data_IF_348362685322
#
_entry.id   IF_348362685322
#
_cell.length_a   1.000
_cell.length_b   1.000
_cell.length_c   1.000
_cell.angle_alpha   90.00
_cell.angle_beta   90.00
_cell.angle_gamma   90.00
#
_symmetry.space_group_name_H-M   'P 1'
#
loop_
_entity.id
_entity.type
_entity.pdbx_description
1 polymer ?
#
# COMPACT_ATOMS: atom_id res chain seq x y z
N UNK A 1 6.70 7.36 25.11
CA UNK A 1 5.95 7.84 24.20
C UNK A 1 5.14 9.41 25.67
N UNK A 2 5.32 10.38 25.13
CA UNK A 2 4.56 11.59 25.75
C UNK A 2 3.47 11.40 25.67
N UNK A 3 2.55 10.73 24.93
CA UNK A 3 0.94 10.95 24.48
C UNK A 3 0.44 9.89 25.73
N UNK A 4 1.33 8.76 25.44
CA UNK A 4 0.98 7.32 26.51
C UNK A 4 1.34 8.04 27.95
N UNK A 5 2.33 8.65 28.14
CA UNK A 5 2.59 9.63 29.57
C UNK A 5 1.15 10.48 30.41
N UNK A 6 0.46 11.17 29.28
CA UNK A 6 -0.40 12.35 29.90
C UNK A 6 -1.64 11.25 30.30
N UNK A 7 -1.57 10.24 29.29
CA UNK A 7 -3.19 9.35 29.95
C UNK A 7 -2.47 8.62 31.08
N UNK A 8 -1.50 7.93 31.02
CA UNK A 8 -1.71 7.29 32.02
C UNK A 8 -0.97 7.94 33.70
N UNK A 9 -0.66 9.26 33.17
CA UNK A 9 -0.71 10.22 34.63
C UNK A 9 -2.05 11.22 34.73
N UNK A 10 -3.09 10.84 34.40
CA UNK A 10 -4.06 11.54 34.04
C UNK A 10 -4.11 12.61 33.55
N UNK A 11 -3.27 13.34 33.17
CA UNK A 11 -3.21 14.93 32.44
C UNK A 11 -4.03 14.71 31.45
N UNK A 12 -4.65 13.99 30.77
CA UNK A 12 -5.48 13.65 29.74
C UNK A 12 -6.71 12.96 30.20
N UNK A 13 -7.41 13.07 30.27
CA UNK A 13 -8.80 11.74 30.00
C UNK A 13 -9.47 11.13 29.04
N UNK A 14 -9.90 10.58 28.22
CA UNK A 14 -10.48 10.73 27.00
C UNK A 14 -11.59 10.42 26.60
N UNK A 15 -12.85 11.15 26.31
CA UNK A 15 -14.16 10.67 26.75
C UNK A 15 -14.41 9.53 25.90
N UNK A 16 -13.95 8.94 24.56
CA UNK A 16 -14.26 8.03 23.69
C UNK A 16 -14.96 6.68 24.55
N UNK A 17 -15.98 6.68 24.06
CA UNK A 17 -16.54 4.90 23.93
C UNK A 17 -16.47 3.62 22.51
N UNK A 18 -15.79 4.33 21.78
CA UNK A 18 -15.16 3.76 20.46
C UNK A 18 -14.01 4.18 19.85
N UNK A 19 -13.09 3.38 19.28
CA UNK A 19 -12.09 4.20 18.78
C UNK A 19 -11.69 2.96 17.48
N UNK A 20 -11.74 3.96 16.36
CA UNK A 20 -11.69 3.44 15.09
C UNK A 20 -10.25 3.70 14.22
N UNK A 21 -9.55 2.71 14.27
CA UNK A 21 -8.20 2.72 13.78
C UNK A 21 -8.17 2.48 12.34
N UNK A 22 -7.86 3.02 11.51
CA UNK A 22 -7.55 3.11 9.47
C UNK A 22 -6.14 2.77 9.47
N UNK A 23 -5.94 1.60 8.47
CA UNK A 23 -4.73 1.03 8.42
C UNK A 23 -3.57 0.49 9.43
N UNK A 24 -4.30 -0.05 10.20
CA UNK A 24 -4.10 -0.70 11.27
C UNK A 24 -2.50 -1.66 10.92
N UNK A 25 -2.25 -1.81 9.87
CA UNK A 25 -1.26 -2.93 9.41
C UNK A 25 0.45 -2.20 9.67
N UNK A 26 0.08 -0.76 9.65
CA UNK A 26 0.76 0.61 9.79
C UNK A 26 0.94 0.89 11.19
N UNK A 27 0.82 0.03 12.23
CA UNK A 27 0.56 0.64 13.64
C UNK A 27 2.05 0.18 14.27
N UNK A 28 2.73 1.35 14.71
CA UNK A 28 4.04 0.92 15.62
C UNK A 28 4.06 1.16 16.93
N UNK A 29 5.05 1.05 17.93
CA UNK A 29 5.07 0.55 18.97
C UNK A 29 4.26 1.52 19.86
N UNK A 30 4.72 2.80 18.98
CA UNK A 30 4.43 4.50 20.27
C UNK A 30 2.81 4.38 20.13
N UNK A 31 2.16 4.06 18.97
CA UNK A 31 0.93 4.43 18.63
C UNK A 31 -0.33 2.84 19.37
N UNK A 32 0.50 1.99 19.30
CA UNK A 32 -0.22 0.74 20.33
C UNK A 32 0.08 1.24 21.60
N UNK A 33 1.06 1.62 22.28
CA UNK A 33 1.10 1.78 23.76
C UNK A 33 0.58 2.95 24.14
N UNK A 34 -0.41 4.03 22.93
CA UNK A 34 -1.04 5.33 23.28
C UNK A 34 -2.53 4.21 23.56
N UNK A 35 -3.02 3.72 22.72
CA UNK A 35 -4.18 3.11 22.71
C UNK A 35 -4.55 1.89 23.66
N UNK A 36 -3.45 0.97 23.82
CA UNK A 36 -3.37 0.76 25.31
C UNK A 36 -3.29 1.52 26.46
N UNK A 37 -3.10 2.16 26.93
CA UNK A 37 -3.10 3.20 27.91
C UNK A 37 -4.20 3.92 27.84
N UNK A 38 -4.60 4.44 26.90
CA UNK A 38 -6.79 4.78 26.77
C UNK A 38 -7.21 3.64 27.48
N UNK A 39 -7.16 2.41 26.81
CA UNK A 39 -7.93 1.09 27.28
C UNK A 39 -7.83 1.00 28.67
N UNK A 40 -6.58 1.33 29.66
CA UNK A 40 -6.24 1.13 31.19
C UNK A 40 -7.20 2.08 31.65
N UNK A 41 -7.09 3.12 31.08
CA UNK A 41 -7.61 4.25 31.98
C UNK A 41 -9.26 4.01 32.21
N UNK A 42 -9.83 4.00 30.69
CA UNK A 42 -11.22 3.89 30.74
C UNK A 42 -11.72 2.66 29.31
N UNK A 43 -12.08 1.96 29.69
CA UNK A 43 -12.42 0.70 28.84
C UNK A 43 -13.15 1.60 27.34
N UNK A 44 -13.09 1.08 26.03
CA UNK A 44 -13.93 1.60 24.85
C UNK A 44 -13.66 0.25 23.94
N UNK A 45 -14.58 0.17 22.87
CA UNK A 45 -14.74 -0.54 21.75
C UNK A 45 -13.32 -0.40 20.55
N UNK A 46 -12.16 -1.18 20.64
CA UNK A 46 -11.72 -0.81 19.47
C UNK A 46 -12.15 -1.38 18.14
N UNK A 47 -12.03 -0.87 16.93
CA UNK A 47 -12.66 -1.68 15.86
C UNK A 47 -11.24 -0.95 14.34
N UNK A 48 -10.57 -2.14 14.45
CA UNK A 48 -9.32 -1.79 13.24
C UNK A 48 -9.64 -2.26 11.89
N UNK A 49 -9.37 -1.39 11.28
CA UNK A 49 -9.44 -2.32 9.51
C UNK A 49 -8.04 -2.34 8.87
N UNK A 50 -7.19 -2.57 8.54
CA UNK A 50 -6.00 -3.14 7.65
C UNK A 50 -5.63 -4.59 6.80
N UNK A 51 -4.72 -3.95 6.13
CA UNK A 51 -4.52 -5.17 5.18
C UNK A 51 -2.76 -5.26 5.68
N UNK A 52 -2.57 -6.89 5.82
CA UNK A 52 -0.76 -7.06 6.31
C UNK A 52 -0.64 -6.95 4.86
N UNK A 53 -0.78 -7.43 4.25
CA UNK A 53 -0.58 -7.54 2.48
C UNK A 53 0.06 -6.12 2.58
N UNK A 54 -0.59 -5.15 2.51
CA UNK A 54 -0.11 -3.75 2.28
C UNK A 54 0.99 -3.13 3.36
N UNK A 55 1.47 -3.95 4.53
CA UNK A 55 2.41 -3.69 5.40
C UNK A 55 3.92 -3.31 5.02
N UNK A 56 3.74 -1.80 4.40
CA UNK A 56 5.62 -1.31 3.71
C UNK A 56 6.00 -0.67 4.88
N UNK A 57 5.62 0.04 5.96
CA UNK A 57 6.35 0.93 6.37
C UNK A 57 6.99 1.03 7.53
N UNK A 58 7.57 -0.77 7.57
CA UNK A 58 8.52 -1.12 8.45
C UNK A 58 9.44 0.00 9.12
N UNK A 59 10.27 0.43 7.78
CA UNK A 59 11.29 1.41 8.22
C UNK A 59 11.11 2.74 8.68
N UNK A 60 10.02 2.90 9.05
CA UNK A 60 9.31 4.10 9.93
C UNK A 60 8.71 3.39 11.36
N UNK A 61 9.09 2.40 11.66
CA UNK A 61 8.89 1.99 12.81
C UNK A 61 7.58 1.13 12.93
N UNK A 62 6.22 0.83 11.90
CA UNK A 62 5.71 0.36 12.03
C UNK A 62 6.07 -1.25 12.04
N UNK A 63 5.24 -2.01 12.83
CA UNK A 63 5.02 -3.56 13.77
C UNK A 63 4.60 -4.62 13.13
N UNK A 64 3.94 -5.45 11.97
CA UNK A 64 3.14 -6.06 11.31
C UNK A 64 2.88 -7.07 12.24
N UNK A 65 3.44 -7.57 13.43
CA UNK A 65 2.92 -8.44 14.28
C UNK A 65 2.01 -7.68 15.51
N UNK A 66 1.26 -6.60 15.16
CA UNK A 66 0.32 -5.87 15.97
C UNK A 66 -1.10 -6.75 15.12
N UNK A 67 -0.98 -6.99 13.64
CA UNK A 67 -2.15 -7.27 13.21
C UNK A 67 -2.54 -8.89 13.03
N UNK A 68 -1.12 -9.49 12.87
CA UNK A 68 -1.05 -10.33 12.83
C UNK A 68 -1.40 -11.48 14.09
N UNK A 69 -1.70 -11.15 15.16
CA UNK A 69 -1.17 -11.21 16.70
C UNK A 69 -2.59 -10.42 16.99
N UNK A 70 -3.50 -10.13 16.54
CA UNK A 70 -4.40 -8.94 17.48
C UNK A 70 -4.92 -9.52 18.48
N UNK A 71 -5.42 -10.91 18.66
CA UNK A 71 -6.10 -11.31 19.80
C UNK A 71 -4.76 -11.14 20.94
N UNK A 72 -3.54 -11.18 20.76
CA UNK A 72 -2.90 -11.33 21.41
C UNK A 72 -2.84 -10.17 22.29
N UNK A 73 -3.00 -9.00 21.68
CA UNK A 73 -2.92 -7.60 22.26
C UNK A 73 -4.06 -6.98 22.59
N UNK A 74 -5.58 -7.41 22.57
CA UNK A 74 -6.62 -6.72 22.29
C UNK A 74 -7.29 -7.97 23.01
N UNK A 75 -6.88 -9.01 23.06
CA UNK A 75 -7.91 -10.36 23.95
C UNK A 75 -8.69 -10.80 22.54
N UNK A 76 -9.87 -11.47 23.08
CA UNK A 76 -10.89 -11.99 22.04
C UNK A 76 -11.85 -11.14 20.89
N UNK A 77 -11.53 -11.20 19.72
CA UNK A 77 -11.94 -10.67 18.65
C UNK A 77 -13.02 -11.11 17.85
N UNK A 78 -13.74 -10.37 17.01
CA UNK A 78 -14.15 -10.47 15.94
C UNK A 78 -13.58 -10.02 14.97
N UNK A 79 -13.41 -11.10 13.58
CA UNK A 79 -12.31 -11.30 12.14
C UNK A 79 -13.49 -11.20 11.20
N UNK A 80 -13.75 -9.72 10.65
CA UNK A 80 -14.50 -9.68 9.03
C UNK A 80 -13.54 -9.47 8.23
N UNK A 81 -13.44 -10.35 6.90
CA UNK A 81 -12.88 -10.90 5.92
C UNK A 81 -13.22 -9.73 4.80
N UNK A 82 -12.88 -8.80 4.23
CA UNK A 82 -13.68 -8.35 2.38
C UNK A 82 -12.30 -9.07 1.91
N UNK A 83 -13.40 -9.96 1.06
CA UNK A 83 -12.24 -10.88 -0.01
C UNK A 83 -12.70 -10.09 -1.62
N UNK A 84 -13.90 -9.63 -2.06
CA UNK A 84 -14.30 -8.89 -3.19
C UNK A 84 -13.41 -7.46 -3.48
N UNK A 85 -12.95 -7.01 -4.92
CA UNK A 85 -12.46 -6.03 -4.39
C UNK A 85 -13.17 -5.93 -5.58
N UNK A 86 -13.32 -4.38 -5.97
CA UNK A 86 -13.85 -3.14 -6.72
C UNK A 86 -12.56 -2.48 -7.67
N UNK A 87 -11.82 -2.38 -7.26
CA UNK A 87 -10.61 -1.79 -7.66
C UNK A 87 -9.68 -2.59 -8.90
N UNK A 88 -9.29 -3.82 -9.27
CA UNK A 88 -8.51 -4.50 -9.83
C UNK A 88 -8.96 -5.68 -10.74
N UNK A 89 -9.09 -6.00 -12.14
CA UNK A 89 -9.29 -7.23 -12.41
C UNK A 89 -8.69 -8.27 -11.87
N UNK A 90 -9.20 -9.53 -12.14
CA UNK A 90 -8.76 -11.16 -11.64
C UNK A 90 -7.45 -11.08 -12.07
N UNK A 91 -7.02 -10.53 -13.45
CA UNK A 91 -5.45 -10.89 -14.05
C UNK A 91 -4.55 -10.63 -12.80
N UNK A 92 -5.07 -8.78 -12.62
CA UNK A 92 -3.95 -8.34 -11.87
C UNK A 92 -3.47 -9.04 -10.36
N UNK A 93 -5.25 -9.54 -9.75
CA UNK A 93 -5.15 -10.33 -8.37
C UNK A 93 -4.47 -11.33 -8.67
N UNK A 94 -4.59 -12.02 -9.65
CA UNK A 94 -3.87 -13.33 -9.45
C UNK A 94 -1.76 -13.07 -9.40
N UNK A 95 -1.68 -12.02 -10.48
CA UNK A 95 -0.43 -11.85 -10.26
C UNK A 95 0.17 -11.57 -8.97
N UNK A 96 0.04 -10.53 -8.47
CA UNK A 96 -0.04 -9.86 -7.39
C UNK A 96 0.08 -10.90 -6.15
N UNK A 97 -0.95 -11.66 -5.85
CA UNK A 97 -1.26 -12.32 -4.66
C UNK A 97 -0.05 -13.71 -5.22
N UNK A 98 0.17 -14.01 -6.39
CA UNK A 98 1.54 -14.79 -6.06
C UNK A 98 2.64 -14.46 -6.20
N UNK A 99 2.47 -13.42 -6.26
CA UNK A 99 4.06 -12.63 -5.92
C UNK A 99 4.29 -12.64 -4.27
N UNK A 100 2.94 -12.06 -3.02
CA UNK A 100 3.06 -11.51 -1.87
C UNK A 100 3.05 -12.70 -1.19
N UNK A 101 2.51 -13.77 -1.46
CA UNK A 101 2.44 -15.62 -1.29
C UNK A 101 3.77 -16.34 -1.34
N UNK A 102 4.79 -15.78 -2.01
CA UNK A 102 5.97 -16.28 -1.77
C UNK A 102 6.49 -16.06 -0.77
N UNK A 103 6.06 -15.45 0.51
CA UNK A 103 6.47 -15.00 1.87
C UNK A 103 5.46 -15.69 2.59
N UNK A 104 5.97 -17.21 3.45
CA UNK A 104 5.47 -17.94 4.19
C UNK A 104 4.44 -17.42 5.27
N UNK A 105 5.11 -15.95 5.78
CA UNK A 105 4.45 -15.16 6.77
C UNK A 105 3.26 -14.41 6.65
N UNK A 106 3.11 -14.61 5.33
CA UNK A 106 1.62 -13.85 4.87
C UNK A 106 0.23 -14.54 5.30
N UNK A 107 -0.90 -13.98 5.69
CA UNK A 107 -1.35 -14.39 5.99
C UNK A 107 -2.06 -15.05 3.85
N UNK A 108 -2.99 -16.54 4.51
CA UNK A 108 -3.23 -16.23 2.92
C UNK A 108 -5.13 -15.94 2.74
N UNK A 109 -5.13 -14.96 1.33
CA UNK A 109 -6.60 -14.54 1.21
C UNK A 109 -7.09 -14.84 -0.44
N UNK A 110 -8.11 -14.92 -0.59
CA UNK A 110 -8.99 -15.70 -1.80
C UNK A 110 -9.91 -14.07 -1.99
N UNK A 111 -8.52 -13.70 -2.78
CA UNK A 111 -9.40 -12.18 -3.21
C UNK A 111 -9.79 -12.68 -4.63
N UNK A 112 -10.97 -11.77 -4.87
CA UNK A 112 -11.83 -11.73 -6.14
C UNK A 112 -12.25 -10.68 -6.49
N UNK A 113 -11.99 -10.58 -8.19
CA UNK A 113 -12.43 -9.29 -8.69
C UNK A 113 -13.89 -9.20 -8.85
N UNK A 114 -14.56 -8.26 -8.77
CA UNK A 114 -15.84 -7.86 -8.99
C UNK A 114 -15.86 -7.18 -10.63
N UNK A 115 -14.27 -6.83 -10.71
CA UNK A 115 -14.32 -5.64 -11.92
C UNK A 115 -14.46 -6.53 -13.10
N UNK A 116 -15.00 -6.33 -14.19
CA UNK A 116 -14.49 -7.03 -16.02
C UNK A 116 -12.97 -6.76 -16.38
N UNK A 117 -12.23 -8.23 -16.15
CA UNK A 117 -10.98 -8.30 -16.81
C UNK A 117 -11.10 -7.58 -18.53
N UNK A 118 -10.16 -6.86 -18.71
CA UNK A 118 -9.83 -5.63 -20.17
C UNK A 118 -9.10 -6.86 -20.70
N UNK A 119 -8.07 -7.62 -20.19
CA UNK A 119 -6.86 -8.18 -20.80
C UNK A 119 -5.85 -8.09 -20.27
N UNK A 120 -6.00 -8.05 -18.65
CA UNK A 120 -4.64 -7.16 -18.27
C UNK A 120 -3.44 -8.38 -18.76
N UNK A 121 -2.00 -7.37 -18.79
CA UNK A 121 -0.83 -8.06 -19.27
C UNK A 121 0.49 -7.34 -18.19
N UNK A 122 1.31 -8.29 -17.80
CA UNK A 122 1.93 -7.87 -16.94
C UNK A 122 3.69 -8.51 -17.99
N UNK A 123 4.34 -7.16 -18.21
CA UNK A 123 5.40 -7.21 -18.87
C UNK A 123 7.25 -6.99 -17.82
N UNK A 124 8.30 -7.48 -18.22
CA UNK A 124 9.40 -7.25 -17.22
C UNK A 124 10.08 -6.64 -18.46
N UNK A 125 11.02 -5.37 -18.52
CA UNK A 125 11.19 -4.66 -19.31
C UNK A 125 12.92 -4.73 -18.40
N UNK A 126 13.94 -5.91 -19.73
CA UNK A 126 15.00 -5.44 -18.61
C UNK A 126 16.25 -5.00 -19.84
N UNK A 127 17.03 -4.15 -19.56
CA UNK A 127 17.93 -3.73 -20.83
C UNK A 127 19.53 -4.01 -20.32
N UNK A 128 20.00 -4.03 -21.66
CA UNK A 128 21.97 -4.08 -20.92
C UNK A 128 22.23 -2.37 -20.35
N UNK A 129 21.35 -1.48 -20.54
CA UNK A 129 21.50 0.04 -20.36
C UNK A 129 20.27 0.35 -20.18
N UNK A 130 20.27 1.36 -19.51
CA UNK A 130 18.58 2.03 -18.94
C UNK A 130 18.69 2.96 -20.25
N UNK A 131 19.30 3.44 -20.96
CA UNK A 131 18.87 3.73 -22.30
C UNK A 131 18.01 3.20 -23.08
N UNK A 132 18.48 1.69 -23.50
CA UNK A 132 17.85 1.06 -23.79
C UNK A 132 16.32 0.63 -23.76
N UNK A 133 16.45 0.56 -22.01
CA UNK A 133 15.00 -0.02 -21.63
C UNK A 133 13.95 1.04 -21.72
N UNK A 134 14.60 2.47 -21.79
CA UNK A 134 13.59 3.53 -21.40
C UNK A 134 13.14 3.78 -22.60
N UNK A 135 14.07 3.79 -24.09
CA UNK A 135 13.66 3.78 -25.26
C UNK A 135 12.81 2.61 -25.40
N UNK A 136 12.75 1.18 -24.97
CA UNK A 136 11.57 0.18 -25.65
C UNK A 136 10.66 0.17 -24.98
N UNK A 137 10.51 1.27 -23.30
CA UNK A 137 9.25 1.32 -22.93
C UNK A 137 8.49 2.86 -23.44
N UNK A 138 9.29 3.74 -24.66
CA UNK A 138 8.65 4.54 -25.31
C UNK A 138 8.40 4.26 -26.40
N UNK A 139 8.40 3.24 -26.90
CA UNK A 139 7.67 2.54 -28.26
C UNK A 139 6.51 2.27 -27.71
N UNK A 140 6.62 1.01 -26.61
CA UNK A 140 5.54 0.14 -25.80
C UNK A 140 4.06 1.67 -25.46
N UNK A 141 4.31 2.55 -24.83
CA UNK A 141 3.82 3.59 -24.18
C UNK A 141 3.05 4.08 -25.49
N UNK A 142 3.90 4.20 -26.24
CA UNK A 142 3.55 4.98 -27.98
C UNK A 142 2.37 4.20 -28.60
N UNK A 143 2.32 2.51 -28.19
CA UNK A 143 1.36 1.94 -28.89
C UNK A 143 -0.38 2.32 -27.92
N UNK A 144 -0.15 2.93 -26.97
CA UNK A 144 -1.19 2.76 -26.05
C UNK A 144 -2.25 3.82 -26.63
N UNK A 145 -3.87 3.59 -26.60
CA UNK A 145 -4.83 4.35 -27.41
C UNK A 145 -4.93 5.54 -26.75
N UNK A 146 -5.29 6.49 -27.62
CA UNK A 146 -5.23 8.23 -27.19
C UNK A 146 -6.55 7.88 -25.92
N UNK A 147 -6.07 8.96 -24.94
CA UNK A 147 -6.73 9.05 -23.74
C UNK A 147 -6.40 8.02 -22.76
N UNK A 148 -5.72 7.18 -22.68
CA UNK A 148 -4.92 6.66 -21.81
C UNK A 148 -4.39 6.89 -20.64
N UNK A 149 -3.86 7.07 -19.28
CA UNK A 149 -3.63 7.08 -18.41
C UNK A 149 -2.32 5.96 -18.01
N UNK A 150 -1.18 7.06 -17.63
CA UNK A 150 -0.01 6.00 -17.75
C UNK A 150 0.50 6.61 -15.70
N UNK A 151 0.30 5.65 -14.87
CA UNK A 151 1.32 6.02 -13.52
C UNK A 151 2.45 5.55 -13.15
N UNK A 152 3.45 6.07 -13.41
CA UNK A 152 4.50 6.08 -12.81
C UNK A 152 5.24 5.61 -11.57
N UNK A 153 5.20 4.13 -10.69
CA UNK A 153 5.74 4.12 -9.42
C UNK A 153 7.29 4.45 -9.55
N UNK A 154 7.86 4.92 -8.50
CA UNK A 154 9.43 4.38 -8.24
C UNK A 154 9.21 4.47 -6.43
N UNK A 155 10.66 3.51 -6.36
CA UNK A 155 10.62 3.48 -4.86
C UNK A 155 11.25 5.14 -4.25
N UNK A 156 11.73 5.54 -4.74
CA UNK A 156 12.19 6.83 -4.74
C UNK A 156 11.65 8.22 -5.11
N UNK A 157 11.94 9.57 -4.70
CA UNK A 157 11.67 10.58 -5.79
C UNK A 157 12.48 10.52 -6.65
N UNK A 158 14.40 10.56 -6.26
CA UNK A 158 14.88 10.53 -7.12
C UNK A 158 14.82 9.75 -8.36
N UNK A 159 14.07 8.36 -8.24
CA UNK A 159 13.97 7.54 -9.57
C UNK A 159 13.24 8.15 -10.42
N UNK A 160 12.50 9.16 -10.23
CA UNK A 160 11.80 10.17 -11.78
C UNK A 160 12.81 10.80 -12.01
N UNK A 161 13.98 11.62 -11.60
CA UNK A 161 15.30 11.85 -11.89
C UNK A 161 15.98 11.34 -12.87
N UNK A 162 16.46 10.45 -12.82
CA UNK A 162 17.07 9.24 -13.70
C UNK A 162 16.19 9.17 -15.14
N UNK A 163 15.14 9.48 -15.08
CA UNK A 163 13.89 10.15 -16.80
C UNK A 163 14.37 11.24 -16.84
N UNK A 164 14.60 12.16 -16.10
CA UNK A 164 14.09 13.16 -16.32
C UNK A 164 15.65 13.85 -17.01
N UNK A 165 17.06 13.00 -16.60
CA UNK A 165 18.31 13.35 -17.40
C UNK A 165 19.05 12.54 -18.50
N UNK A 166 17.43 11.91 -19.06
CA UNK A 166 17.56 11.22 -20.28
C UNK A 166 16.93 12.19 -21.66
N UNK A 167 17.71 12.45 -22.69
CA UNK A 167 17.54 13.05 -23.64
C UNK A 167 16.09 12.00 -23.98
N UNK A 168 16.30 10.98 -24.14
CA UNK A 168 15.07 9.46 -24.34
C UNK A 168 13.95 10.19 -23.31
N UNK A 169 13.90 10.42 -22.20
CA UNK A 169 12.46 10.90 -21.45
C UNK A 169 11.86 11.70 -21.76
N UNK A 170 12.42 13.12 -22.08
CA UNK A 170 11.83 14.00 -23.23
C UNK A 170 10.96 13.72 -24.12
N UNK A 171 11.49 12.58 -25.19
CA UNK A 171 11.46 11.74 -26.19
C UNK A 171 9.55 11.34 -25.60
N UNK A 172 9.78 10.27 -24.93
CA UNK A 172 8.81 9.73 -23.86
C UNK A 172 7.69 10.61 -23.37
N UNK A 173 8.10 11.70 -22.83
CA UNK A 173 6.95 12.77 -22.14
C UNK A 173 6.23 13.20 -23.69
N UNK A 174 7.27 13.66 -25.03
CA UNK A 174 6.44 14.50 -25.77
C UNK A 174 5.55 13.84 -26.64
N UNK A 175 6.26 12.15 -26.67
CA UNK A 175 5.41 11.04 -27.76
C UNK A 175 3.79 11.08 -26.95
N UNK A 176 3.80 11.32 -25.32
CA UNK A 176 2.71 11.35 -25.01
C UNK A 176 1.69 12.68 -24.54
N UNK A 177 2.95 13.51 -24.19
CA UNK A 177 2.41 15.17 -24.79
C UNK A 177 1.18 15.31 -25.65
N UNK A 178 -0.38 15.24 -24.84
CA UNK A 178 -1.45 15.37 -25.22
C UNK A 178 -2.18 13.90 -25.82
N UNK A 179 -1.97 13.00 -25.63
CA UNK A 179 -2.50 12.10 -25.77
C UNK A 179 -3.08 11.45 -24.53
N UNK A 180 -2.08 11.71 -23.38
CA UNK A 180 -2.08 10.67 -22.16
C UNK A 180 -2.08 11.34 -20.98
N UNK A 181 -2.86 11.15 -19.67
CA UNK A 181 -2.36 11.72 -18.83
C UNK A 181 -1.26 10.77 -18.01
N UNK A 182 -0.46 11.58 -17.54
CA UNK A 182 0.99 11.03 -16.73
C UNK A 182 0.84 11.56 -15.29
N UNK A 183 1.22 10.79 -14.62
CA UNK A 183 1.56 10.97 -13.19
C UNK A 183 2.54 10.50 -12.63
N UNK A 184 3.31 10.85 -11.65
CA UNK A 184 4.26 10.30 -11.27
C UNK A 184 4.14 10.10 -9.50
N UNK A 185 4.12 9.57 -8.67
CA UNK A 185 3.79 9.01 -7.67
C UNK A 185 5.27 8.05 -6.42
#
# INVERSE_FOLDING_TARGET
NLASSYVQNGRYVHPYSHVIVDEYQDISQARYRLLDSMRMQKDYRLFCVGDDWQSIYRFSGSDIGFILNFERYWGASEISRIETTYRFPQSLISVSSGFIMRNPEQKQKQLRSAVVDPGFSVGKITGYTDTYAIKFLGDKLAELPGGSSVLFLGRYRFDIRMLDGHSQFAYLYNAMAGRTEVTFA
#
